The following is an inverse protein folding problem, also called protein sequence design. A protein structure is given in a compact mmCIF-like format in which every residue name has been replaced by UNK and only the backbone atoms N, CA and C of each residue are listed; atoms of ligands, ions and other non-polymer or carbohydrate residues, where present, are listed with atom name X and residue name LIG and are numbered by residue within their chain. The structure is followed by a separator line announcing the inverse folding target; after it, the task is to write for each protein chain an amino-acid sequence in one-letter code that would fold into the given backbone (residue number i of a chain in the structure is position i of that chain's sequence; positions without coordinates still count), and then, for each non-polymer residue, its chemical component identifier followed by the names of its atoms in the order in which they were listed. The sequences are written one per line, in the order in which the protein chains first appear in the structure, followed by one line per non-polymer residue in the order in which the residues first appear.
data_IF_135609554701
#
_entry.id   IF_135609554701
#
_cell.length_a   1.000
_cell.length_b   1.000
_cell.length_c   1.000
_cell.angle_alpha   90.00
_cell.angle_beta   90.00
_cell.angle_gamma   90.00
#
_symmetry.space_group_name_H-M   'P 1'
#
loop_
_entity.id
_entity.type
_entity.pdbx_description
1 polymer ?
#
# COMPACT_ATOMS: atom_id res chain seq x y z
N UNK A 1 -15.80 -1.05 -2.48
CA UNK A 1 -15.38 0.27 -2.38
C UNK A 1 -14.70 0.64 -1.11
N UNK A 2 -15.32 0.87 -0.44
CA UNK A 2 -14.91 1.69 1.20
C UNK A 2 -13.79 0.87 2.16
N UNK A 3 -14.34 -0.82 2.18
CA UNK A 3 -13.77 -1.64 3.06
C UNK A 3 -12.10 -1.93 2.70
N UNK A 4 -12.26 -1.75 0.93
CA UNK A 4 -10.56 -2.26 0.36
C UNK A 4 -9.87 -0.91 0.95
N UNK A 5 -10.31 0.21 0.88
CA UNK A 5 -9.73 1.54 0.79
C UNK A 5 -9.51 1.35 2.76
N UNK A 6 -9.92 1.38 3.47
CA UNK A 6 -9.78 1.24 5.00
C UNK A 6 -8.37 0.20 5.16
N UNK A 7 -8.47 -1.10 4.35
CA UNK A 7 -7.42 -2.06 4.69
C UNK A 7 -6.17 -1.18 3.94
N UNK A 8 -6.47 -0.74 2.68
CA UNK A 8 -4.82 -0.09 2.45
C UNK A 8 -4.62 0.95 3.42
N UNK A 9 -5.40 1.77 3.86
CA UNK A 9 -4.75 2.79 5.06
C UNK A 9 -4.54 1.98 6.06
N UNK A 10 -5.02 0.64 6.21
CA UNK A 10 -4.23 -0.09 7.54
C UNK A 10 -2.96 -0.54 7.63
N UNK A 11 -2.96 -0.99 6.35
CA UNK A 11 -1.98 -1.29 5.38
C UNK A 11 -0.65 -0.28 5.42
N UNK A 12 -0.76 0.81 4.87
CA UNK A 12 0.26 2.05 5.30
C UNK A 12 0.09 2.53 6.58
N UNK A 13 -0.55 2.33 7.54
CA UNK A 13 0.35 2.55 8.85
C UNK A 13 0.93 1.62 9.23
N UNK A 14 0.43 0.36 9.24
CA UNK A 14 1.22 -1.02 9.63
C UNK A 14 2.84 -0.71 9.51
N UNK A 15 2.58 -0.63 7.84
CA UNK A 15 4.27 -0.11 7.40
C UNK A 15 4.76 0.62 8.03
N UNK A 16 4.22 1.88 8.42
CA UNK A 16 5.28 3.04 8.63
C UNK A 16 5.30 2.53 10.33
N UNK A 17 4.46 2.16 10.83
CA UNK A 17 5.15 1.80 12.40
C UNK A 17 5.64 1.03 12.81
N UNK A 18 5.80 -0.21 12.22
CA UNK A 18 6.96 -1.61 11.84
C UNK A 18 8.07 -1.13 11.60
N UNK A 19 8.14 0.01 10.47
CA UNK A 19 9.41 0.27 9.70
C UNK A 19 10.00 1.22 11.64
N UNK A 20 9.30 2.35 11.70
CA UNK A 20 9.82 3.23 12.53
C UNK A 20 10.20 2.53 14.10
N UNK A 21 9.72 1.39 14.35
CA UNK A 21 9.68 0.46 15.44
C UNK A 21 10.72 -0.36 15.53
N UNK A 22 11.33 -0.11 13.95
CA UNK A 22 12.80 -1.50 13.57
C UNK A 22 12.05 -2.96 13.74
N UNK A 23 11.14 -3.86 13.89
CA UNK A 23 10.84 -4.80 14.39
C UNK A 23 11.15 -5.84 13.21
N UNK A 24 11.24 -5.34 12.03
CA UNK A 24 11.00 -6.12 10.86
C UNK A 24 12.22 -5.54 9.68
N UNK A 25 13.35 -6.05 9.19
CA UNK A 25 13.90 -5.55 8.33
C UNK A 25 13.17 -4.03 7.07
N UNK A 26 13.02 -3.14 7.33
CA UNK A 26 12.78 -1.96 6.05
C UNK A 26 12.05 -2.55 4.79
N UNK A 27 13.55 -3.23 4.32
CA UNK A 27 12.98 -4.03 2.66
C UNK A 27 11.59 -4.87 2.52
N UNK A 28 11.87 -5.91 3.73
CA UNK A 28 11.10 -6.73 3.95
C UNK A 28 9.18 -6.47 4.02
N UNK A 29 9.40 -5.44 5.09
CA UNK A 29 8.28 -4.66 5.34
C UNK A 29 7.67 -3.67 4.27
N UNK A 30 8.66 -3.15 3.52
CA UNK A 30 8.26 -2.30 2.30
C UNK A 30 7.45 -3.49 1.24
N UNK A 31 8.60 -4.35 0.81
CA UNK A 31 7.79 -5.23 -0.39
C UNK A 31 6.18 -5.51 0.05
N UNK A 32 6.68 -6.39 1.44
CA UNK A 32 4.78 -6.85 1.74
C UNK A 32 3.54 -5.98 1.27
N UNK A 33 4.35 -4.85 2.58
CA UNK A 33 3.51 -3.63 2.33
C UNK A 33 2.99 -2.99 0.63
N UNK A 34 4.01 -2.56 -0.35
CA UNK A 34 3.39 -2.24 -1.35
C UNK A 34 2.55 -3.20 -1.91
N UNK A 35 3.18 -4.77 -2.04
CA UNK A 35 2.59 -5.77 -2.70
C UNK A 35 0.77 -5.77 -2.16
N UNK A 36 0.85 -5.70 -0.84
CA UNK A 36 -0.65 -5.53 -0.08
C UNK A 36 -1.83 -4.52 -0.50
N UNK A 37 -0.50 -3.24 -0.94
CA UNK A 37 -1.36 -1.66 -0.81
C UNK A 37 -1.80 -1.66 -2.68
N UNK A 38 -1.39 -2.47 -3.58
CA UNK A 38 -1.39 -2.55 -5.01
C UNK A 38 -3.14 -3.65 -4.77
N UNK A 39 -2.55 -4.77 -4.10
CA UNK A 39 -3.94 -5.82 -4.14
C UNK A 39 -5.40 -4.79 -3.79
N UNK A 40 -4.97 -4.23 -2.12
CA UNK A 40 -6.30 -3.58 -2.19
C UNK A 40 -6.50 -2.37 -2.75
N UNK A 41 -5.90 -1.84 -3.36
CA UNK A 41 -6.47 -0.67 -4.74
C UNK A 41 -7.02 -1.26 -5.90
N UNK A 42 -6.36 -2.34 -6.44
CA UNK A 42 -6.93 -2.77 -7.40
C UNK A 42 -8.31 -3.91 -7.04
N UNK A 43 -8.37 -4.51 -5.84
CA UNK A 43 -9.69 -4.94 -5.34
C UNK A 43 -11.32 -3.70 -4.91
N UNK A 44 -10.17 -2.43 -4.67
CA UNK A 44 -11.27 -1.34 -4.82
C UNK A 44 -11.57 -1.11 -6.05
N UNK A 45 -10.59 -0.43 -6.85
CA UNK A 45 -11.61 -0.24 -8.44
C UNK A 45 -12.25 -1.24 -9.10
N UNK A 46 -12.15 -2.62 -8.68
CA UNK A 46 -13.06 -3.22 -9.58
C UNK A 46 -14.36 -3.29 -8.93
N UNK A 47 -14.22 -3.12 -7.32
CA UNK A 47 -15.82 -2.96 -6.11
C UNK A 47 -16.28 -1.57 -6.64
N UNK A 48 -15.41 -1.07 -7.47
CA UNK A 48 -16.51 0.36 -7.88
C UNK A 48 -17.52 0.20 -9.50
N UNK A 49 -17.14 -0.85 -9.65
CA UNK A 49 -17.46 -1.19 -11.26
C UNK A 49 -16.41 -0.65 -12.39
N UNK A 50 -15.17 -0.59 -11.81
CA UNK A 50 -14.14 0.04 -12.85
C UNK A 50 -13.53 -1.56 -13.86
N UNK A 51 -13.14 -1.30 -15.14
CA UNK A 51 -12.73 -2.28 -15.96
C UNK A 51 -11.27 -2.94 -15.46
N UNK A 52 -11.04 -3.84 -15.35
CA UNK A 52 -10.25 -4.74 -14.66
C UNK A 52 -8.75 -4.10 -14.92
N UNK A 53 -8.51 -3.71 -16.48
CA UNK A 53 -7.29 -2.96 -16.55
C UNK A 53 -7.21 -1.73 -16.38
N UNK A 54 -8.09 -0.88 -15.54
CA UNK A 54 -8.68 0.53 -15.47
C UNK A 54 -7.84 0.11 -13.48
N UNK A 55 -8.64 -1.11 -12.77
CA UNK A 55 -8.25 -1.54 -11.90
C UNK A 55 -6.63 -1.86 -11.43
N UNK A 56 -6.54 -2.01 -12.11
CA UNK A 56 -4.65 -2.63 -12.30
C UNK A 56 -4.09 -1.79 -12.04
N UNK A 57 -4.53 -1.01 -13.55
CA UNK A 57 -3.73 0.08 -13.50
C UNK A 57 -3.57 1.17 -12.30
N UNK A 58 -4.65 1.53 -11.85
CA UNK A 58 -4.76 2.31 -10.42
C UNK A 58 -4.16 2.27 -9.29
N UNK A 59 -4.26 0.62 -8.78
CA UNK A 59 -3.57 -0.26 -8.15
C UNK A 59 -2.30 -0.27 -7.85
N UNK A 60 -1.36 -0.33 -9.42
CA UNK A 60 -0.45 -0.13 -9.54
C UNK A 60 0.15 1.30 -8.98
N UNK A 61 -0.01 2.45 -9.99
CA UNK A 61 -0.13 3.52 -9.90
C UNK A 61 -0.03 4.03 -8.30
N UNK A 62 -1.36 4.20 -8.22
CA UNK A 62 -1.86 4.39 -6.56
C UNK A 62 -1.26 3.93 -5.59
N UNK A 63 -0.90 2.63 -5.38
CA UNK A 63 -0.50 1.49 -4.56
C UNK A 63 0.96 1.76 -4.06
N UNK A 64 1.61 1.27 -5.24
CA UNK A 64 3.15 1.80 -5.66
C UNK A 64 3.27 3.03 -5.17
N UNK A 65 3.15 3.94 -5.56
CA UNK A 65 3.98 5.73 -5.32
C UNK A 65 3.10 5.60 -3.63
N UNK A 66 2.03 5.35 -3.11
CA UNK A 66 1.52 5.89 -2.02
C UNK A 66 2.24 5.06 -0.64
N UNK A 67 2.69 3.70 -1.11
CA UNK A 67 3.13 2.61 -0.11
C UNK A 67 5.12 2.98 -0.25
N UNK A 68 5.77 3.51 -1.39
CA UNK A 68 6.93 4.01 -1.90
C UNK A 68 7.10 4.97 -0.90
N UNK A 69 6.44 5.82 -1.30
CA UNK A 69 6.39 7.25 -0.32
C UNK A 69 6.32 7.06 0.66
N UNK A 70 5.52 5.97 1.54
CA UNK A 70 5.55 5.59 3.02
C UNK A 70 6.66 5.32 3.17
N UNK A 71 7.34 4.08 3.15
CA UNK A 71 8.71 3.61 3.24
C UNK A 71 9.72 4.46 3.02
N UNK A 72 10.11 5.62 1.59
CA UNK A 72 10.56 6.48 1.48
C UNK A 72 10.84 7.45 3.30
N UNK A 73 9.55 7.94 3.40
CA UNK A 73 9.27 8.94 4.36
C UNK A 73 9.83 8.40 5.96
N UNK A 74 9.36 6.74 6.05
CA UNK A 74 10.04 5.77 7.25
C UNK A 74 11.37 5.64 7.71
N UNK A 75 12.50 5.57 5.75
CA UNK A 75 12.93 5.51 5.83
C UNK A 75 14.08 6.65 6.41
N UNK A 76 13.23 7.87 5.82
CA UNK A 76 14.10 9.14 5.88
C UNK A 76 14.66 9.68 7.80
N UNK A 77 13.35 9.19 8.35
CA UNK A 77 13.82 9.30 9.63
C UNK A 77 14.86 8.16 10.67
N UNK A 78 14.88 7.60 9.62
CA UNK A 78 15.79 5.66 10.51
C UNK A 78 17.06 6.17 10.97
#
# INVERSE_FOLDING_TARGET
GFLFFLLFSVVQIVMYVVVRRRLVPPVLIGLIGVIASIIALTLMGLAQGNEIYQAIFAGLVVGGLLSGGTLAMALYFL
#
